data_IF_244740296821
#
_entry.id   IF_244740296821
#
_cell.length_a   1.000
_cell.length_b   1.000
_cell.length_c   1.000
_cell.angle_alpha   90.00
_cell.angle_beta   90.00
_cell.angle_gamma   90.00
#
_symmetry.space_group_name_H-M   'P 1'
#
loop_
_entity.id
_entity.type
_entity.pdbx_description
1 polymer ?
#
# COMPACT_ATOMS: atom_id res chain seq x y z
N UNK A 1 -7.33 -10.59 -5.63
CA UNK A 1 -8.39 -8.84 -5.50
C UNK A 1 -9.87 -9.90 -5.36
N UNK A 2 -10.80 -10.49 -4.71
CA UNK A 2 -12.29 -9.98 -4.49
C UNK A 2 -12.18 -8.68 -5.19
N UNK A 3 -13.25 -8.28 -4.04
CA UNK A 3 -14.43 -6.89 -4.10
C UNK A 3 -13.34 -5.99 -3.33
N UNK A 4 -13.34 -5.18 -4.16
CA UNK A 4 -12.81 -3.60 -3.47
C UNK A 4 -13.94 -2.59 -3.76
N UNK A 5 -13.74 -1.88 -2.87
CA UNK A 5 -14.35 -0.20 -3.12
C UNK A 5 -14.10 0.55 -4.45
N UNK A 6 -15.08 1.23 -5.20
CA UNK A 6 -14.98 1.77 -6.12
C UNK A 6 -13.95 2.71 -6.63
N UNK A 7 -13.69 3.78 -5.64
CA UNK A 7 -12.30 4.26 -6.11
C UNK A 7 -11.10 3.46 -6.06
N UNK A 8 -11.37 2.57 -5.67
CA UNK A 8 -9.51 1.67 -5.57
C UNK A 8 -9.65 1.31 -6.87
N UNK A 9 -7.95 1.24 -7.41
CA UNK A 9 -7.08 0.91 -8.36
C UNK A 9 -7.62 -0.17 -9.24
N UNK A 10 -8.26 -0.89 -10.44
CA UNK A 10 -8.82 -2.07 -10.19
C UNK A 10 -7.92 -3.32 -10.48
N UNK A 11 -8.29 -4.19 -10.22
CA UNK A 11 -7.03 -5.40 -10.16
C UNK A 11 -6.27 -5.71 -11.34
N UNK A 12 -6.53 -5.69 -12.84
CA UNK A 12 -5.72 -5.73 -13.89
C UNK A 12 -4.87 -4.64 -13.96
N UNK A 13 -4.85 -3.67 -13.62
CA UNK A 13 -4.17 -1.78 -13.40
C UNK A 13 -2.97 -2.34 -12.48
N UNK A 14 -3.36 -2.97 -11.35
CA UNK A 14 -2.66 -2.97 -10.03
C UNK A 14 -1.42 -4.10 -10.51
N UNK A 15 -2.03 -5.42 -11.44
CA UNK A 15 -1.40 -6.43 -11.94
C UNK A 15 -0.34 -6.02 -12.92
N UNK A 16 -0.99 -5.51 -13.96
CA UNK A 16 0.33 -4.16 -14.57
C UNK A 16 1.33 -3.37 -14.04
N UNK A 17 0.93 -2.77 -12.68
CA UNK A 17 1.84 -1.88 -12.40
C UNK A 17 2.71 -2.68 -11.11
N UNK A 18 2.31 -3.57 -10.62
CA UNK A 18 3.31 -4.38 -9.77
C UNK A 18 4.58 -5.44 -10.78
N UNK A 19 4.16 -5.84 -11.61
CA UNK A 19 4.98 -5.98 -13.07
C UNK A 19 5.38 -5.33 -13.16
N UNK A 20 5.65 -4.15 -13.89
CA UNK A 20 6.47 -2.99 -13.78
C UNK A 20 7.78 -2.55 -12.65
N UNK A 21 6.93 -2.74 -11.48
CA UNK A 21 7.87 -2.83 -10.09
C UNK A 21 8.74 -4.29 -10.41
N UNK A 22 8.49 -5.36 -10.50
CA UNK A 22 9.62 -6.36 -10.58
C UNK A 22 10.52 -6.18 -11.91
N UNK A 23 10.05 -5.80 -12.81
CA UNK A 23 10.73 -5.45 -14.12
C UNK A 23 11.66 -4.52 -14.06
N UNK A 24 11.32 -3.28 -13.49
CA UNK A 24 12.38 -2.11 -12.63
C UNK A 24 13.53 -2.53 -11.68
N UNK A 25 13.08 -3.61 -11.27
CA UNK A 25 14.11 -4.66 -10.12
C UNK A 25 14.40 -3.71 -8.81
N UNK A 26 12.93 -3.07 -8.57
CA UNK A 26 12.62 -2.31 -7.15
C UNK A 26 11.99 -3.58 -5.98
N UNK A 27 11.94 -4.62 -6.80
CA UNK A 27 11.80 -6.20 -6.36
C UNK A 27 12.55 -7.14 -6.85
N UNK A 28 12.99 -7.98 -6.49
CA UNK A 28 14.07 -8.77 -7.67
C UNK A 28 12.89 -10.06 -7.79
N UNK A 29 12.78 -9.95 -9.51
CA UNK A 29 11.88 -11.16 -9.49
C UNK A 29 12.55 -12.50 -9.54
N UNK A 30 13.64 -12.95 -8.86
CA UNK A 30 14.20 -14.24 -8.70
C UNK A 30 13.51 -14.57 -7.48
N UNK A 31 13.79 -13.77 -6.24
CA UNK A 31 13.44 -14.38 -5.11
C UNK A 31 11.80 -13.86 -4.69
N UNK A 32 10.87 -13.25 -5.86
CA UNK A 32 9.57 -12.74 -5.40
C UNK A 32 8.65 -13.84 -6.35
N UNK A 33 7.51 -14.08 -5.62
CA UNK A 33 6.27 -14.40 -5.95
C UNK A 33 4.74 -13.60 -6.11
N UNK A 34 4.71 -13.60 -6.79
CA UNK A 34 3.71 -12.29 -7.50
C UNK A 34 2.39 -13.29 -7.89
N UNK A 35 1.51 -12.90 -6.68
CA UNK A 35 0.19 -13.92 -6.71
C UNK A 35 -1.11 -12.93 -6.24
N UNK A 36 -2.17 -13.69 -6.24
CA UNK A 36 -3.50 -12.57 -6.24
C UNK A 36 -4.51 -13.66 -4.86
N UNK A 37 -4.66 -12.93 -3.95
CA UNK A 37 -4.97 -13.42 -2.88
C UNK A 37 -6.54 -12.69 -2.95
N UNK A 38 -7.37 -14.03 -2.80
CA UNK A 38 -8.86 -14.26 -3.72
C UNK A 38 -10.03 -13.56 -2.51
N UNK A 39 -9.55 -12.98 -1.39
CA UNK A 39 -10.37 -12.51 -0.52
C UNK A 39 -11.18 -11.04 -1.11
N UNK A 40 -12.41 -11.14 -0.72
CA UNK A 40 -12.89 -9.71 -0.56
C UNK A 40 -12.36 -8.78 0.49
N UNK A 41 -12.35 -7.74 -0.07
CA UNK A 41 -11.15 -7.03 1.25
C UNK A 41 -12.77 -5.69 1.62
N UNK A 42 -12.63 -5.74 3.47
CA UNK A 42 -13.31 -5.33 4.63
C UNK A 42 -13.76 -4.18 4.30
N UNK A 43 -12.50 -3.35 4.47
CA UNK A 43 -11.99 -2.17 4.66
C UNK A 43 -11.89 -2.12 6.48
N UNK A 44 -11.90 -3.60 7.24
CA UNK A 44 -11.95 -3.47 8.88
C UNK A 44 -10.95 -3.30 9.77
N UNK A 45 -9.67 -2.78 9.15
CA UNK A 45 -8.77 -2.10 10.18
C UNK A 45 -8.09 -3.26 10.65
N UNK A 46 -7.98 -2.98 12.08
CA UNK A 46 -7.25 -4.27 13.32
C UNK A 46 -7.82 -5.49 13.48
N UNK A 47 -9.29 -5.72 13.05
CA UNK A 47 -9.96 -6.90 12.81
C UNK A 47 -10.02 -7.99 11.46
N UNK A 48 -9.75 -7.04 10.47
CA UNK A 48 -9.22 -7.42 9.07
C UNK A 48 -8.12 -7.94 8.61
N UNK A 49 -6.79 -7.07 9.02
CA UNK A 49 -5.42 -7.42 9.03
C UNK A 49 -5.06 -8.99 9.81
N UNK A 50 -6.04 -9.53 11.03
CA UNK A 50 -5.36 -10.74 11.85
C UNK A 50 -6.05 -11.76 10.80
N UNK A 51 -7.28 -11.57 9.93
CA UNK A 51 -7.59 -12.50 8.61
C UNK A 51 -6.42 -12.55 7.53
N UNK A 52 -6.25 -11.54 7.03
CA UNK A 52 -4.87 -11.17 5.95
C UNK A 52 -3.64 -12.06 6.63
N UNK A 53 -2.96 -12.13 8.03
CA UNK A 53 -1.35 -12.76 8.70
C UNK A 53 -2.15 -13.86 8.40
N UNK A 54 -3.31 -14.31 9.10
CA UNK A 54 -3.50 -16.07 9.09
C UNK A 54 -3.77 -16.55 8.18
N UNK A 55 -4.65 -15.94 6.94
CA UNK A 55 -4.58 -16.65 5.26
C UNK A 55 -2.62 -16.39 4.92
N UNK A 56 -2.19 -15.86 4.88
CA UNK A 56 -0.73 -15.84 4.41
C UNK A 56 -0.13 -17.25 5.51
N UNK A 57 -0.27 -16.91 6.86
CA UNK A 57 0.20 -18.12 7.52
C UNK A 57 -0.17 -19.51 7.21
N UNK A 58 -1.48 -19.64 6.50
CA UNK A 58 -1.76 -20.55 6.16
C UNK A 58 -1.58 -21.27 4.59
N UNK A 59 -0.76 -20.24 4.02
CA UNK A 59 -0.27 -20.64 2.46
C UNK A 59 1.01 -20.21 3.04
N UNK A 60 1.97 -21.00 4.20
CA UNK A 60 2.88 -20.88 4.64
C UNK A 60 4.29 -19.99 4.09
N UNK A 61 3.89 -18.72 4.75
CA UNK A 61 4.10 -17.67 5.00
C UNK A 61 4.72 -17.53 6.61
N UNK A 62 6.30 -17.71 6.71
CA UNK A 62 6.90 -17.48 8.13
C UNK A 62 6.63 -15.93 8.83
N UNK A 63 7.18 -15.26 7.95
CA UNK A 63 6.96 -13.68 8.23
C UNK A 63 5.61 -12.80 7.61
N UNK A 64 5.25 -12.05 8.25
CA UNK A 64 3.93 -10.99 7.94
C UNK A 64 4.75 -9.46 8.12
N UNK A 65 4.88 -8.90 7.08
CA UNK A 65 4.97 -7.28 7.23
C UNK A 65 3.52 -6.89 7.45
N UNK A 66 3.48 -5.89 8.63
CA UNK A 66 2.43 -4.89 8.42
C UNK A 66 2.73 -3.44 8.85
N UNK A 67 2.85 -2.37 8.36
CA UNK A 67 2.94 -0.84 8.27
C UNK A 67 1.64 -0.06 9.20
N UNK A 68 1.80 1.40 9.12
CA UNK A 68 0.62 2.08 9.30
C UNK A 68 -0.44 1.96 8.97
N UNK A 69 -1.65 1.77 9.64
CA UNK A 69 -3.10 1.78 9.39
C UNK A 69 -3.92 0.61 8.34
N UNK A 70 -3.24 -0.80 8.51
CA UNK A 70 -3.05 -2.00 7.49
C UNK A 70 -4.85 -2.23 7.58
N UNK A 71 -5.29 -2.73 6.65
CA UNK A 71 -6.53 -2.46 6.22
C UNK A 71 -7.91 -1.25 6.99
N UNK A 72 -7.30 -0.21 6.60
CA UNK A 72 -7.98 1.24 7.41
C UNK A 72 -8.49 1.67 6.21
N UNK A 73 -9.24 2.61 6.22
CA UNK A 73 -9.78 3.60 5.49
C UNK A 73 -10.49 5.01 6.04
N UNK A 74 -10.18 6.38 5.01
CA UNK A 74 -11.19 7.34 6.27
C UNK A 74 -12.76 7.09 6.19
N UNK A 75 -13.04 7.21 7.74
CA UNK A 75 -14.33 7.24 8.01
C UNK A 75 -15.17 7.69 7.16
N UNK A 76 -16.42 7.37 6.31
CA UNK A 76 -17.20 7.67 5.32
C UNK A 76 -17.72 9.03 5.36
N UNK A 77 -17.92 9.84 6.56
CA UNK A 77 -17.90 11.46 6.83
C UNK A 77 -16.58 12.67 6.47
N UNK A 78 -15.39 11.58 6.03
CA UNK A 78 -14.30 12.37 5.96
C UNK A 78 -13.50 13.17 6.73
N UNK A 79 -13.99 12.93 8.29
CA UNK A 79 -13.47 13.37 9.34
C UNK A 79 -12.00 13.70 9.70
N UNK A 80 -12.33 11.76 10.11
CA UNK A 80 -10.98 10.86 10.60
C UNK A 80 -10.49 9.74 9.81
N UNK A 81 -9.48 9.19 10.14
CA UNK A 81 -8.95 7.82 9.62
C UNK A 81 -10.30 6.91 10.80
N UNK A 82 -10.77 5.86 10.06
CA UNK A 82 -11.51 4.91 11.15
C UNK A 82 -10.89 4.51 12.03
N UNK A 83 -9.62 4.00 11.87
CA UNK A 83 -8.94 3.19 13.15
C UNK A 83 -7.72 3.96 13.49
N UNK A 84 -7.01 3.80 14.33
CA UNK A 84 -6.37 4.39 14.84
C UNK A 84 -4.73 3.36 14.20
N UNK A 85 -3.70 4.84 13.62
CA UNK A 85 -2.88 4.02 12.36
C UNK A 85 -2.06 2.69 13.27
N UNK A 86 -1.96 2.96 14.58
CA UNK A 86 -0.73 1.89 15.05
C UNK A 86 -1.69 0.46 15.62
N UNK A 87 -2.84 0.84 16.20
CA UNK A 87 -4.00 -0.56 16.19
C UNK A 87 -3.70 -2.08 15.48
N UNK A 88 -3.49 -1.79 14.48
CA UNK A 88 -3.36 -3.25 13.17
C UNK A 88 -1.62 -3.49 13.75
N UNK A 89 -0.76 -2.80 13.97
CA UNK A 89 0.27 -3.66 14.29
C UNK A 89 0.35 -4.10 15.66
N UNK A 90 -0.55 -3.34 16.75
CA UNK A 90 0.01 -3.88 18.21
C UNK A 90 -1.42 -5.21 17.62
N UNK A 91 -2.44 -5.50 18.02
CA UNK A 91 -3.63 -6.04 17.85
C UNK A 91 -2.81 -7.52 17.01
N UNK A 92 -2.26 -7.31 15.44
CA UNK A 92 -1.41 -8.51 15.34
C UNK A 92 -0.35 -9.29 16.47
N UNK A 93 0.26 -8.21 16.53
CA UNK A 93 1.85 -8.78 17.65
C UNK A 93 0.85 -9.33 19.20
N UNK A 94 -0.38 -9.38 19.42
CA UNK A 94 -0.69 -10.07 20.82
C UNK A 94 -2.08 -10.87 20.32
N UNK A 95 -2.14 -11.15 18.67
CA UNK A 95 -3.63 -11.56 18.18
C UNK A 95 -3.12 -13.35 18.59
N UNK A 96 -4.07 -14.33 19.13
CA UNK A 96 -4.19 -15.46 19.32
C UNK A 96 -4.03 -16.43 17.47
N UNK A 97 -3.51 -17.92 17.84
CA UNK A 97 -3.29 -18.30 16.75
C UNK A 97 -2.90 -17.87 15.66
N UNK A 98 -1.65 -17.04 15.66
CA UNK A 98 -0.70 -16.66 14.39
C UNK A 98 0.91 -17.28 14.98
N UNK A 99 0.59 -18.37 15.66
CA UNK A 99 1.84 -19.11 16.24
C UNK A 99 3.33 -19.35 15.37
N UNK A 100 2.65 -19.69 14.26
CA UNK A 100 3.98 -19.93 13.09
C UNK A 100 4.01 -18.77 12.64
N UNK A 101 3.86 -17.53 12.73
CA UNK A 101 4.32 -16.01 11.90
C UNK A 101 4.55 -15.45 12.97
N UNK A 102 5.88 -14.82 11.92
CA UNK A 102 6.52 -14.08 12.93
C UNK A 102 5.75 -12.49 12.19
N UNK A 103 5.40 -11.56 13.18
CA UNK A 103 5.29 -10.33 12.26
C UNK A 103 5.92 -9.18 12.79
N UNK A 104 6.12 -8.32 11.57
CA UNK A 104 7.52 -7.32 11.49
C UNK A 104 6.84 -6.08 11.22
N UNK A 105 6.85 -5.51 11.89
CA UNK A 105 6.17 -4.30 11.80
C UNK A 105 7.46 -2.95 11.82
N UNK A 106 6.17 -1.86 10.56
CA UNK A 106 7.19 -0.86 10.45
C UNK A 106 6.36 0.21 11.02
N UNK A 107 7.15 1.44 11.23
CA UNK A 107 6.85 2.88 11.06
C UNK A 107 6.48 3.44 9.89
N UNK A 108 6.17 4.47 9.76
CA UNK A 108 5.48 4.77 8.30
C UNK A 108 6.98 5.30 7.38
N UNK A 109 6.58 5.34 6.08
CA UNK A 109 7.38 5.51 5.31
C UNK A 109 7.10 7.07 4.37
N UNK A 110 7.50 7.86 4.25
CA UNK A 110 7.30 9.02 2.99
C UNK A 110 8.51 9.61 2.35
N UNK A 111 8.65 10.18 1.38
CA UNK A 111 9.10 10.66 0.43
C UNK A 111 10.17 11.93 1.33
N UNK A 112 11.30 11.42 1.74
CA UNK A 112 12.29 12.62 1.84
C UNK A 112 12.94 13.42 1.34
N UNK A 113 12.98 14.99 1.35
CA UNK A 113 13.30 15.83 0.77
C UNK A 113 14.63 16.04 0.36
N UNK A 114 15.47 15.87 1.09
CA UNK A 114 16.99 16.01 1.25
C UNK A 114 17.59 14.45 0.92
N UNK A 115 17.25 13.61 1.05
CA UNK A 115 18.14 12.24 0.51
C UNK A 115 17.01 11.83 -0.91
N UNK A 116 16.40 12.44 -0.99
CA UNK A 116 15.36 12.00 -2.54
C UNK A 116 15.36 10.55 -2.64
N UNK A 117 14.62 10.05 -1.88
CA UNK A 117 13.94 8.92 -1.43
C UNK A 117 13.02 8.03 -0.36
N UNK A 118 12.14 7.58 -0.12
CA UNK A 118 11.77 6.86 0.54
C UNK A 118 12.65 6.54 1.52
N UNK A 119 11.93 7.30 2.85
CA UNK A 119 12.59 6.57 4.56
C UNK A 119 11.69 6.79 5.07
N UNK A 120 12.33 6.19 6.66
CA UNK A 120 10.62 6.17 7.43
C UNK A 120 10.79 7.76 8.40
N UNK A 121 9.68 7.75 8.67
CA UNK A 121 9.47 9.08 8.81
C UNK A 121 9.73 9.34 10.26
N UNK A 122 10.52 10.84 10.58
CA UNK A 122 10.84 11.26 11.64
C UNK A 122 10.16 12.53 11.99
N UNK A 123 9.18 12.31 13.00
CA UNK A 123 8.88 13.53 13.80
C UNK A 123 9.47 14.84 14.38
N UNK A 124 10.97 14.43 14.35
CA UNK A 124 11.82 15.66 15.07
C UNK A 124 12.10 16.71 13.27
N UNK A 125 11.77 15.70 12.25
CA UNK A 125 12.32 16.84 10.94
C UNK A 125 11.19 16.58 10.10
N UNK A 126 9.92 16.97 10.64
CA UNK A 126 8.57 16.60 9.57
C UNK A 126 8.77 17.32 8.54
N UNK A 127 9.56 18.43 8.79
CA UNK A 127 9.99 19.34 6.81
C UNK A 127 10.55 18.97 5.87
N UNK A 128 10.90 17.55 6.31
CA UNK A 128 12.12 16.92 5.38
C UNK A 128 11.53 15.78 4.85
N UNK A 129 10.29 15.60 5.26
CA UNK A 129 9.36 14.36 4.51
C UNK A 129 7.86 14.92 3.32
N UNK A 130 7.44 14.59 2.69
CA UNK A 130 6.54 14.28 1.88
C UNK A 130 5.20 13.54 1.89
N UNK A 131 4.51 13.63 2.35
CA UNK A 131 3.11 12.46 2.37
C UNK A 131 2.83 12.48 0.83
N UNK A 132 2.43 11.79 0.21
CA UNK A 132 1.86 11.87 -0.84
C UNK A 132 0.74 10.72 -0.72
N UNK A 133 -0.44 10.96 -0.45
CA UNK A 133 -1.58 10.34 -0.51
C UNK A 133 -2.35 9.91 -1.32
N UNK A 134 -3.33 9.00 -1.45
CA UNK A 134 -3.71 8.30 -2.49
C UNK A 134 -4.57 9.33 -3.59
N UNK A 135 -5.16 10.17 -3.13
CA UNK A 135 -5.72 11.46 -3.40
C UNK A 135 -4.94 12.22 -4.14
N UNK A 136 -3.42 12.76 -3.65
CA UNK A 136 -2.41 13.45 -4.22
C UNK A 136 -1.69 12.83 -5.58
N UNK A 137 -1.30 11.53 -5.51
CA UNK A 137 -1.22 10.55 -6.60
C UNK A 137 -2.22 10.32 -7.59
N UNK A 138 -3.21 10.14 -7.49
CA UNK A 138 -4.48 10.21 -8.48
C UNK A 138 -5.00 11.57 -8.87
N UNK A 139 -4.15 13.08 -8.01
CA UNK A 139 -4.45 13.99 -8.90
C UNK A 139 -3.03 14.23 -10.10
N UNK A 140 -1.73 13.76 -9.45
CA UNK A 140 -0.52 14.26 -10.08
C UNK A 140 -1.07 13.06 -11.56
N UNK A 141 -1.31 11.78 -11.34
CA UNK A 141 -1.31 10.99 -12.35
C UNK A 141 -2.70 11.19 -13.50
N UNK A 142 -3.75 12.08 -13.23
CA UNK A 142 -4.83 12.82 -14.09
C UNK A 142 -4.57 13.75 -14.87
N UNK A 143 -3.46 14.73 -14.27
CA UNK A 143 -2.31 15.94 -14.87
C UNK A 143 -1.89 15.89 -15.35
N UNK A 144 -1.09 14.74 -15.57
CA UNK A 144 0.53 13.99 -16.59
C UNK A 144 1.11 14.11 -15.42
N UNK A 145 1.05 15.05 -14.09
CA UNK A 145 2.46 15.44 -13.70
C UNK A 145 3.22 14.00 -13.22
N UNK A 146 4.24 13.89 -12.89
CA UNK A 146 5.37 12.72 -12.61
C UNK A 146 5.50 12.95 -10.72
N UNK A 147 5.46 12.18 -9.89
CA UNK A 147 5.64 12.29 -8.40
C UNK A 147 7.50 12.67 -8.35
N UNK A 148 7.77 12.97 -6.95
CA UNK A 148 9.37 12.87 -7.56
C UNK A 148 10.17 11.85 -7.53
N UNK A 149 10.97 12.04 -8.16
CA UNK A 149 12.07 10.93 -8.56
C UNK A 149 12.62 10.23 -7.53
N UNK A 150 11.92 9.04 -7.38
CA UNK A 150 12.32 7.65 -6.52
C UNK A 150 11.45 7.45 -5.45
N UNK A 151 10.03 8.23 -5.79
CA UNK A 151 8.83 7.86 -5.00
C UNK A 151 8.36 6.34 -5.28
N UNK A 152 8.52 6.42 -6.90
CA UNK A 152 7.64 5.07 -7.61
C UNK A 152 8.59 4.44 -9.07
N UNK A 153 8.97 3.21 -9.20
CA UNK A 153 9.18 2.97 -10.15
C UNK A 153 8.77 3.24 -11.74
N UNK A 154 9.51 4.30 -12.55
CA UNK A 154 8.70 5.03 -13.27
C UNK A 154 7.94 4.33 -14.48
N UNK A 155 8.14 2.76 -15.10
CA UNK A 155 7.47 2.17 -15.65
C UNK A 155 5.90 2.08 -14.80
N UNK A 156 6.30 1.80 -13.57
CA UNK A 156 5.26 1.38 -12.88
C UNK A 156 3.83 2.33 -12.62
N UNK A 157 4.91 4.05 -12.66
CA UNK A 157 3.93 5.38 -12.53
C UNK A 157 3.52 5.36 -14.19
N UNK A 158 4.06 5.25 -14.95
CA UNK A 158 3.72 5.03 -16.19
C UNK A 158 2.26 4.61 -16.87
N UNK A 159 2.12 2.90 -16.30
CA UNK A 159 0.87 2.23 -15.81
C UNK A 159 -0.62 2.68 -15.29
N UNK A 160 -0.04 3.59 -14.09
CA UNK A 160 -1.04 4.00 -13.02
C UNK A 160 -1.53 5.70 -13.91
N UNK A 161 -0.43 6.46 -14.54
CA UNK A 161 -0.97 7.73 -15.22
C UNK A 161 -1.67 7.49 -16.72
N UNK A 162 -1.29 6.82 -17.30
CA UNK A 162 -2.17 5.66 -18.54
C UNK A 162 -3.62 5.59 -18.29
N UNK A 163 -3.93 4.63 -17.14
CA UNK A 163 -5.02 4.28 -16.21
C UNK A 163 -5.29 5.63 -16.56
N UNK A 164 -5.75 6.28 -15.25
CA UNK A 164 -6.05 7.75 -15.00
C UNK A 164 -6.25 8.83 -16.00
N UNK A 165 -5.73 8.79 -17.07
CA UNK A 165 -5.89 9.62 -18.05
C UNK A 165 -6.48 8.79 -18.94
N UNK A 166 -6.54 7.58 -18.67
CA UNK A 166 -7.93 7.31 -19.97
C UNK A 166 -9.67 7.25 -19.30
N UNK A 167 -9.36 7.49 -17.86
CA UNK A 167 -10.88 7.82 -17.44
C UNK A 167 -11.28 9.02 -17.55
N UNK A 168 -10.36 9.87 -17.54
CA UNK A 168 -10.32 11.54 -18.46
C UNK A 168 -10.64 11.58 -19.78
N UNK A 169 -10.72 10.53 -20.56
CA UNK A 169 -10.91 10.67 -21.90
C UNK A 169 -12.66 10.17 -22.35
N UNK A 170 -12.86 8.91 -20.84
CA UNK A 170 -14.16 8.83 -20.95
C UNK A 170 -15.46 9.45 -20.65
N UNK A 171 -15.06 10.86 -20.73
CA UNK A 171 -15.96 12.19 -20.11
C UNK A 171 -15.68 13.00 -21.06
#
# INVERSE_FOLDING_TARGET
GGWTKEDDVPLPVRIQQHKAVLEDKILDPESTVLSIFPSPMLYAGPTEVQWHAKARMSTGATFYIVGRDPAGMPHPDGAKDLYEPTHGSKVLTMAPGLTQLEIVPFRVAAYNLKKQQMDFYDPEKKEDFLFISGTKMRKFAREGEEPPSGFMAPKAWTVLSDYYQSLNKNV
#
